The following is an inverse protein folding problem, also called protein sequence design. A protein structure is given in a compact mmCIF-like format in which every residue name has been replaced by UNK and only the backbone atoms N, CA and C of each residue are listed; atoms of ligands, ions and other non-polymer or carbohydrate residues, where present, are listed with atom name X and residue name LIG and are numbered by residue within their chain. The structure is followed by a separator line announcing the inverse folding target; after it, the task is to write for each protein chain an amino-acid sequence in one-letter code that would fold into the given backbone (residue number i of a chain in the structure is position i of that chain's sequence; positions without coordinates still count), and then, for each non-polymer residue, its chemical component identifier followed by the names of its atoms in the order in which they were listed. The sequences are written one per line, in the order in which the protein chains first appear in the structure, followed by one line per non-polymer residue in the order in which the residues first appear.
data_IF_062078240041
#
_entry.id   IF_062078240041
#
_cell.length_a   1.000
_cell.length_b   1.000
_cell.length_c   1.000
_cell.angle_alpha   90.00
_cell.angle_beta   90.00
_cell.angle_gamma   90.00
#
_symmetry.space_group_name_H-M   'P 1'
#
loop_
_entity.id
_entity.type
_entity.pdbx_description
1 polymer ?
#
# COMPACT_ATOMS: atom_id res chain seq x y z
N UNK A 1 28.00 -44.63 -54.05
CA UNK A 1 28.01 -43.38 -54.70
C UNK A 1 26.77 -42.23 -54.35
N UNK A 2 26.72 -40.80 -53.84
CA UNK A 2 26.17 -40.45 -52.95
C UNK A 2 25.02 -39.99 -52.75
N UNK A 3 24.78 -40.20 -51.30
CA UNK A 3 23.19 -40.40 -50.54
C UNK A 3 22.43 -38.55 -50.39
N UNK A 4 21.40 -38.62 -50.80
CA UNK A 4 20.30 -37.77 -50.89
C UNK A 4 20.25 -37.25 -49.16
N UNK A 5 20.91 -35.87 -48.92
CA UNK A 5 20.65 -35.65 -47.61
C UNK A 5 19.36 -34.57 -47.67
N UNK A 6 18.59 -34.72 -47.23
CA UNK A 6 17.28 -34.53 -47.10
C UNK A 6 17.42 -33.59 -45.37
N UNK A 7 17.62 -32.27 -45.55
CA UNK A 7 17.67 -31.55 -44.31
C UNK A 7 16.44 -31.43 -43.75
N UNK A 8 16.06 -31.90 -42.65
CA UNK A 8 14.89 -32.34 -42.12
C UNK A 8 15.03 -30.89 -40.66
N UNK A 9 14.36 -29.83 -41.03
CA UNK A 9 13.89 -28.74 -40.51
C UNK A 9 13.51 -29.43 -39.04
N UNK A 10 13.60 -29.63 -37.66
CA UNK A 10 13.21 -29.45 -37.10
C UNK A 10 12.28 -28.05 -36.06
N UNK A 11 10.76 -28.37 -35.64
CA UNK A 11 10.03 -26.94 -35.75
C UNK A 11 10.71 -26.14 -34.41
N UNK A 12 11.12 -25.35 -34.43
CA UNK A 12 11.81 -24.20 -33.62
C UNK A 12 10.49 -23.09 -33.86
N UNK A 13 8.98 -23.37 -33.35
CA UNK A 13 8.34 -22.83 -33.38
C UNK A 13 7.46 -23.77 -31.81
N UNK A 14 7.60 -24.11 -30.89
CA UNK A 14 6.87 -24.50 -29.70
C UNK A 14 7.71 -23.55 -28.60
N UNK A 15 8.92 -22.97 -28.47
CA UNK A 15 9.87 -22.64 -27.21
C UNK A 15 8.93 -21.04 -27.21
N UNK A 16 8.55 -20.05 -28.08
CA UNK A 16 8.50 -18.53 -28.08
C UNK A 16 7.08 -18.52 -27.55
N UNK A 17 6.42 -19.32 -27.49
CA UNK A 17 4.78 -19.06 -26.20
C UNK A 17 5.02 -19.22 -25.32
N UNK A 18 5.65 -19.82 -24.52
CA UNK A 18 5.70 -20.20 -22.80
C UNK A 18 6.14 -18.85 -22.14
N UNK A 19 7.05 -17.65 -22.87
CA UNK A 19 7.31 -16.77 -21.98
C UNK A 19 6.71 -15.75 -22.05
N UNK A 20 4.95 -15.56 -22.80
CA UNK A 20 4.39 -14.32 -22.38
C UNK A 20 2.96 -14.99 -21.27
N UNK A 21 3.20 -16.51 -20.84
CA UNK A 21 2.24 -16.90 -20.01
C UNK A 21 2.72 -16.55 -18.31
N UNK A 22 4.03 -15.87 -17.83
CA UNK A 22 4.53 -14.92 -16.86
C UNK A 22 3.89 -14.05 -17.03
N UNK A 23 3.24 -13.63 -15.38
CA UNK A 23 3.10 -12.19 -15.72
C UNK A 23 3.86 -11.45 -15.15
N UNK A 24 4.41 -10.00 -15.96
CA UNK A 24 5.21 -9.63 -15.02
C UNK A 24 5.01 -8.62 -14.15
N UNK A 25 5.24 -9.42 -13.11
CA UNK A 25 5.20 -8.21 -11.79
C UNK A 25 6.33 -7.29 -12.01
N UNK A 26 5.72 -6.05 -12.78
CA UNK A 26 6.85 -4.33 -12.24
C UNK A 26 6.34 -4.28 -10.90
N UNK A 27 7.01 -4.13 -10.09
CA UNK A 27 7.38 -3.44 -8.41
C UNK A 27 7.61 -2.45 -8.53
N UNK A 28 6.54 -0.68 -8.53
CA UNK A 28 7.60 0.34 -8.58
C UNK A 28 8.14 0.54 -6.94
N UNK A 29 8.97 1.22 -7.17
CA UNK A 29 9.66 1.20 -5.92
C UNK A 29 8.55 2.11 -4.29
N UNK A 30 8.82 2.10 -3.84
CA UNK A 30 8.03 2.84 -2.70
C UNK A 30 8.13 4.27 -2.79
N UNK A 31 8.80 4.69 -3.17
CA UNK A 31 9.07 6.78 -3.89
C UNK A 31 8.63 7.25 -4.84
N UNK A 32 8.26 5.98 -5.93
CA UNK A 32 7.59 6.13 -7.15
C UNK A 32 5.67 6.40 -7.37
N UNK A 33 5.46 7.22 -8.10
CA UNK A 33 3.88 7.06 -8.03
C UNK A 33 3.60 8.05 -8.80
N UNK A 34 2.27 7.60 -9.07
CA UNK A 34 1.67 9.04 -9.69
C UNK A 34 1.01 10.56 -9.22
N UNK A 35 1.44 10.55 -8.10
CA UNK A 35 1.12 11.82 -7.49
C UNK A 35 2.36 12.58 -7.76
N UNK A 36 3.18 12.17 -7.24
CA UNK A 36 4.61 12.84 -7.59
C UNK A 36 4.94 13.28 -9.03
N UNK A 37 4.45 12.28 -9.79
CA UNK A 37 4.41 12.33 -11.10
C UNK A 37 3.40 13.67 -11.81
N UNK A 38 2.38 13.53 -11.29
CA UNK A 38 1.21 14.82 -11.58
C UNK A 38 1.78 15.77 -10.94
N UNK A 39 2.26 16.36 -9.28
CA UNK A 39 2.68 17.64 -9.11
C UNK A 39 3.71 17.85 -9.60
N UNK A 40 4.51 16.71 -10.32
CA UNK A 40 6.27 17.89 -10.85
C UNK A 40 5.86 18.09 -12.32
N UNK A 41 5.10 17.30 -13.01
CA UNK A 41 4.65 17.42 -14.30
C UNK A 41 4.17 19.20 -14.48
N UNK A 42 4.81 19.50 -15.48
CA UNK A 42 4.85 20.80 -16.10
C UNK A 42 4.92 22.16 -15.42
N UNK A 43 5.48 22.22 -13.88
CA UNK A 43 5.79 22.79 -13.32
C UNK A 43 7.22 23.98 -13.40
N UNK A 44 6.98 25.18 -13.37
CA UNK A 44 8.04 25.91 -14.12
C UNK A 44 8.53 26.48 -12.81
N UNK A 45 8.14 26.13 -11.24
CA UNK A 45 8.57 26.41 -9.79
C UNK A 45 8.51 25.07 -8.90
N UNK A 46 9.45 24.90 -8.70
CA UNK A 46 9.96 22.91 -8.01
C UNK A 46 9.03 23.35 -6.54
N UNK A 47 8.90 24.16 -6.40
CA UNK A 47 8.19 24.59 -4.41
C UNK A 47 6.88 24.23 -4.45
N UNK A 48 6.52 24.56 -5.84
CA UNK A 48 5.02 24.01 -6.04
C UNK A 48 4.72 22.99 -6.05
N UNK A 49 5.54 22.34 -6.61
CA UNK A 49 5.63 20.72 -7.10
C UNK A 49 5.94 19.99 -5.58
N UNK A 50 6.62 20.21 -4.98
CA UNK A 50 6.91 19.89 -3.44
C UNK A 50 5.73 20.10 -2.75
N UNK A 51 4.88 21.58 -2.91
CA UNK A 51 3.76 21.94 -1.42
C UNK A 51 2.62 20.74 -2.41
N UNK A 52 2.21 20.83 -4.03
CA UNK A 52 1.44 19.70 -4.24
C UNK A 52 1.76 18.58 -4.32
N UNK A 53 3.11 17.68 -3.47
CA UNK A 53 2.68 16.55 -2.65
C UNK A 53 2.86 16.47 -1.64
N UNK A 54 3.39 17.49 -1.09
CA UNK A 54 2.88 17.50 0.84
C UNK A 54 1.17 17.48 1.07
N UNK A 55 0.71 18.19 -0.20
CA UNK A 55 -0.78 18.03 0.50
C UNK A 55 -1.48 17.29 0.31
N UNK A 56 -0.88 16.53 -1.19
CA UNK A 56 -1.21 14.72 -1.34
C UNK A 56 -1.54 13.54 -0.50
N UNK A 57 0.28 14.39 0.53
CA UNK A 57 0.20 13.21 1.69
C UNK A 57 -0.57 13.41 2.40
N UNK A 58 -0.62 14.60 2.64
CA UNK A 58 -1.96 15.39 4.22
C UNK A 58 -3.27 14.42 4.07
N UNK A 59 -3.84 14.31 2.56
CA UNK A 59 -4.91 14.18 2.17
C UNK A 59 -5.52 12.71 1.82
N UNK A 60 -4.00 11.90 1.70
CA UNK A 60 -3.63 10.12 1.72
C UNK A 60 -3.83 9.90 3.41
N UNK A 61 -3.28 10.47 4.22
CA UNK A 61 -2.94 10.65 5.83
C UNK A 61 -4.79 10.73 6.28
N UNK A 62 -5.06 11.47 5.60
CA UNK A 62 -6.60 11.68 6.23
C UNK A 62 -7.76 10.82 5.96
N UNK A 63 -7.33 10.93 4.83
CA UNK A 63 -8.28 9.43 4.00
C UNK A 63 -8.10 7.94 4.83
N UNK A 64 -6.84 7.68 5.17
CA UNK A 64 -6.78 6.39 6.41
C UNK A 64 -7.01 6.20 7.30
N UNK A 65 -7.21 7.64 8.22
CA UNK A 65 -7.68 7.89 9.44
C UNK A 65 -9.09 7.77 9.44
N UNK A 66 -9.44 8.06 8.27
CA UNK A 66 -11.42 8.31 7.93
C UNK A 66 -11.73 6.60 8.17
N UNK A 67 -11.07 5.82 7.08
CA UNK A 67 -10.96 4.41 6.68
C UNK A 67 -11.15 3.90 8.32
N UNK A 68 -9.51 3.88 9.23
CA UNK A 68 -9.49 3.20 10.18
C UNK A 68 -10.45 3.68 11.61
N UNK A 69 -11.25 5.05 11.38
CA UNK A 69 -12.44 5.45 12.61
C UNK A 69 -13.39 4.76 11.97
N UNK A 70 -14.07 4.69 10.90
CA UNK A 70 -14.87 4.03 10.43
C UNK A 70 -14.88 2.39 10.49
N UNK A 71 -13.94 1.77 10.08
CA UNK A 71 -13.52 0.43 10.69
C UNK A 71 -13.80 0.05 12.03
N UNK A 72 -12.96 0.70 13.02
CA UNK A 72 -12.94 0.39 14.59
C UNK A 72 -14.90 0.71 14.71
N UNK A 73 -15.45 1.49 13.91
CA UNK A 73 -16.86 1.56 14.62
C UNK A 73 -17.81 0.49 14.02
N UNK A 74 -17.14 -0.32 12.92
CA UNK A 74 -17.85 -1.36 12.58
C UNK A 74 -17.31 -2.64 13.19
N UNK A 75 -16.19 -2.58 13.58
CA UNK A 75 -15.81 -3.62 15.05
C UNK A 75 -16.52 -3.71 16.12
N UNK A 76 -16.76 -2.30 16.21
CA UNK A 76 -17.47 -2.72 17.74
C UNK A 76 -19.27 -2.96 17.71
N UNK A 77 -20.06 -2.45 16.45
CA UNK A 77 -21.17 -2.68 15.66
C UNK A 77 -21.34 -4.35 15.31
N UNK A 78 -20.25 -4.91 15.22
CA UNK A 78 -20.20 -6.16 14.44
C UNK A 78 -20.39 -7.48 15.87
N UNK A 79 -19.35 -7.02 16.90
CA UNK A 79 -19.26 -7.84 17.96
C UNK A 79 -19.73 -7.33 19.31
N UNK A 80 -21.19 -7.31 19.36
CA UNK A 80 -21.50 -6.87 20.75
C UNK A 80 -21.44 -8.02 21.62
N UNK A 81 -20.82 -9.39 21.06
CA UNK A 81 -21.12 -10.33 22.64
C UNK A 81 -20.27 -10.00 23.92
N UNK A 82 -20.65 -10.73 24.89
CA UNK A 82 -19.53 -10.35 26.03
C UNK A 82 -18.77 -11.23 26.23
N UNK A 83 -17.06 -10.97 26.57
CA UNK A 83 -16.12 -11.26 26.85
C UNK A 83 -16.31 -12.62 27.87
N UNK A 84 -16.03 -13.72 27.76
CA UNK A 84 -16.00 -14.94 27.86
C UNK A 84 -15.57 -14.95 29.80
N UNK A 85 -16.08 -15.42 30.84
CA UNK A 85 -15.18 -14.71 32.54
C UNK A 85 -14.54 -13.63 32.43
N UNK A 86 -15.41 -12.33 31.57
CA UNK A 86 -14.65 -11.45 32.15
C UNK A 86 -15.50 -11.02 33.61
N UNK A 87 -15.10 -10.25 34.45
CA UNK A 87 -15.47 -9.74 35.51
C UNK A 87 -16.54 -8.33 35.27
N UNK A 88 -15.75 -8.02 34.04
CA UNK A 88 -16.54 -6.27 33.38
C UNK A 88 -17.71 -7.51 32.77
N UNK A 89 -19.45 -6.79 33.31
CA UNK A 89 -20.61 -7.27 32.56
C UNK A 89 -20.87 -6.59 31.49
N UNK A 90 -19.87 -5.23 31.13
CA UNK A 90 -20.09 -4.14 30.20
C UNK A 90 -19.03 -4.75 28.82
N UNK A 91 -18.10 -5.46 28.88
CA UNK A 91 -17.00 -5.48 28.47
C UNK A 91 -17.00 -6.28 26.93
N UNK A 92 -17.55 -5.67 26.04
CA UNK A 92 -17.64 -6.77 24.30
C UNK A 92 -16.47 -7.30 23.99
N UNK A 93 -16.94 -8.11 22.94
CA UNK A 93 -15.67 -8.45 22.37
C UNK A 93 -15.09 -7.69 21.20
N UNK A 94 -15.97 -6.52 20.45
CA UNK A 94 -15.60 -5.71 20.36
C UNK A 94 -15.36 -4.29 20.70
N UNK A 95 -15.19 -4.52 21.80
CA UNK A 95 -14.10 -3.35 22.98
C UNK A 95 -12.73 -3.78 22.71
N UNK A 96 -12.36 -5.61 22.73
CA UNK A 96 -11.51 -6.20 22.84
C UNK A 96 -10.55 -5.97 21.65
N UNK A 97 -11.20 -6.39 20.35
CA UNK A 97 -11.23 -6.21 19.07
C UNK A 97 -10.71 -4.40 18.62
N UNK A 98 -11.19 -3.62 18.99
CA UNK A 98 -11.38 -2.20 19.00
C UNK A 98 -10.03 -1.91 19.30
N UNK A 99 -9.96 -2.28 20.35
CA UNK A 99 -8.48 -2.01 21.25
C UNK A 99 -7.00 -2.28 20.50
N UNK A 100 -7.23 -4.01 20.18
CA UNK A 100 -6.60 -4.65 19.44
C UNK A 100 -6.28 -3.86 18.24
N UNK A 101 -7.05 -3.93 17.31
CA UNK A 101 -6.67 -2.73 15.79
C UNK A 101 -6.31 -1.58 16.16
N UNK A 102 -6.79 -0.35 16.96
CA UNK A 102 -6.05 0.13 16.99
C UNK A 102 -4.48 0.68 17.77
N UNK A 103 -4.30 -0.27 18.33
CA UNK A 103 -3.00 -0.32 18.76
C UNK A 103 -2.29 -0.51 17.79
N UNK A 104 -2.65 -1.53 17.03
CA UNK A 104 -2.06 -2.08 15.33
C UNK A 104 -1.65 -0.61 14.59
N UNK A 105 -2.90 0.09 15.14
CA UNK A 105 -2.78 1.39 13.54
C UNK A 105 -1.66 2.16 14.20
N UNK A 106 -1.22 2.28 15.34
CA UNK A 106 -0.26 3.59 15.93
C UNK A 106 0.98 2.78 15.58
N UNK A 107 1.15 0.96 15.92
CA UNK A 107 2.36 0.82 15.41
C UNK A 107 2.38 0.99 13.98
N UNK A 108 1.64 0.64 12.99
CA UNK A 108 1.38 0.93 11.60
C UNK A 108 2.31 2.14 11.16
N UNK A 109 1.39 3.18 11.66
CA UNK A 109 1.93 4.36 11.51
C UNK A 109 3.48 4.34 11.86
N UNK A 110 3.90 3.78 12.76
CA UNK A 110 5.22 4.42 13.27
C UNK A 110 6.25 3.76 12.17
N UNK A 111 6.14 2.28 12.15
CA UNK A 111 6.41 1.65 10.80
C UNK A 111 6.91 2.09 9.82
N UNK A 112 5.15 2.69 8.93
CA UNK A 112 5.59 3.65 7.84
C UNK A 112 6.37 4.66 7.60
N UNK A 113 6.46 5.38 9.04
CA UNK A 113 7.44 6.81 9.17
C UNK A 113 8.96 6.29 8.83
N UNK A 114 9.22 5.20 9.30
CA UNK A 114 10.64 4.81 9.86
C UNK A 114 10.92 4.13 8.17
N UNK A 115 10.33 3.34 7.38
CA UNK A 115 10.28 2.74 6.05
C UNK A 115 10.11 3.71 5.47
N UNK A 116 9.94 5.13 5.04
CA UNK A 116 9.75 5.85 4.37
C UNK A 116 10.96 7.10 4.24
N UNK A 117 11.32 6.90 5.83
CA UNK A 117 12.53 7.55 6.04
C UNK A 117 13.94 7.13 5.62
N UNK A 118 13.88 5.52 5.84
CA UNK A 118 14.85 4.53 5.13
C UNK A 118 14.93 4.07 3.74
N UNK A 119 13.83 4.26 3.27
CA UNK A 119 13.83 4.41 1.46
C UNK A 119 14.29 6.06 0.94
N UNK A 120 14.01 6.89 1.29
CA UNK A 120 14.12 8.36 1.41
C UNK A 120 16.05 8.32 1.42
N UNK A 121 16.67 8.00 2.39
CA UNK A 121 17.78 7.85 2.92
C UNK A 121 18.66 7.20 1.44
N UNK A 122 18.19 6.67 1.47
CA UNK A 122 19.03 5.88 -0.36
C UNK A 122 19.70 7.24 -0.74
N UNK A 123 19.34 8.05 -1.17
CA UNK A 123 19.72 9.44 -1.99
C UNK A 123 20.01 10.52 -1.02
N UNK A 124 20.22 10.36 0.14
CA UNK A 124 20.69 11.18 1.36
C UNK A 124 19.74 12.04 1.31
N UNK A 125 20.19 12.35 2.94
CA UNK A 125 18.86 13.51 3.39
C UNK A 125 19.29 14.57 3.24
N UNK A 126 20.32 15.52 2.30
CA UNK A 126 20.86 16.45 2.22
C UNK A 126 20.32 16.80 0.88
N UNK A 127 19.96 15.55 0.02
CA UNK A 127 18.98 15.24 -1.57
C UNK A 127 17.86 16.42 -1.32
N UNK A 128 18.43 17.61 -2.57
CA UNK A 128 16.41 18.62 -2.60
C UNK A 128 15.67 17.29 -2.81
N UNK A 129 15.23 16.32 -3.46
CA UNK A 129 14.12 15.30 -3.27
C UNK A 129 14.17 14.55 -2.49
N UNK A 130 14.53 14.83 -1.37
CA UNK A 130 14.50 13.61 -0.13
C UNK A 130 13.39 13.92 0.82
N UNK A 131 12.95 15.06 0.50
CA UNK A 131 11.35 15.34 1.11
C UNK A 131 10.31 14.78 0.09
N UNK A 132 10.45 14.54 -0.83
CA UNK A 132 9.36 14.07 -1.90
C UNK A 132 9.29 12.17 -1.90
N UNK A 133 10.77 12.04 -1.53
CA UNK A 133 10.70 10.41 -1.62
C UNK A 133 10.03 10.01 -0.48
N UNK A 134 10.02 10.76 1.11
CA UNK A 134 9.31 10.39 1.93
C UNK A 134 7.79 10.50 1.72
N UNK A 135 7.35 11.71 1.30
CA UNK A 135 5.99 11.87 0.67
C UNK A 135 5.16 10.86 -0.19
N UNK A 136 6.36 10.93 -1.15
CA UNK A 136 5.68 9.46 -2.36
C UNK A 136 5.29 8.31 -1.67
N UNK A 137 6.37 8.29 -0.45
CA UNK A 137 6.11 6.66 0.11
C UNK A 137 5.49 6.33 0.85
N UNK A 138 4.90 7.59 1.59
CA UNK A 138 3.68 7.91 2.35
C UNK A 138 2.48 7.41 1.72
N UNK A 139 2.13 7.90 0.63
CA UNK A 139 1.22 8.03 -0.40
C UNK A 139 0.83 6.35 -0.42
N UNK A 140 1.92 5.61 -0.88
CA UNK A 140 2.00 4.65 -1.57
C UNK A 140 1.41 3.71 -0.23
N UNK A 141 2.12 3.47 1.19
CA UNK A 141 1.94 3.14 1.68
C UNK A 141 0.45 2.57 2.45
N UNK A 142 -0.29 4.21 2.52
CA UNK A 142 -1.02 4.38 2.81
C UNK A 142 -2.42 3.76 1.60
N UNK A 143 -2.44 3.74 0.76
CA UNK A 143 -2.77 3.33 -0.17
C UNK A 143 -3.02 1.38 0.04
N UNK A 144 -1.75 0.73 -0.19
CA UNK A 144 -1.61 -0.60 0.25
C UNK A 144 -2.37 -0.62 1.85
N UNK A 145 -2.36 -0.26 2.71
CA UNK A 145 -2.69 -0.45 4.24
C UNK A 145 -4.20 -0.28 3.94
N UNK A 146 -4.58 0.88 3.53
CA UNK A 146 -6.12 0.71 2.95
C UNK A 146 -6.65 -0.90 2.32
N UNK A 147 -5.71 -1.54 1.67
CA UNK A 147 -6.37 -2.55 0.57
C UNK A 147 -6.29 -3.66 1.76
N UNK A 148 -5.11 -3.70 2.98
CA UNK A 148 -5.25 -4.41 4.36
C UNK A 148 -6.30 -4.76 5.24
N UNK A 149 -6.43 -3.41 5.16
CA UNK A 149 -7.55 -3.01 6.63
C UNK A 149 -9.14 -3.40 5.81
N UNK A 150 -9.19 -3.37 4.19
CA UNK A 150 -10.42 -4.51 3.32
C UNK A 150 -10.20 -5.66 3.47
N UNK A 151 -9.07 -6.33 3.46
CA UNK A 151 -8.97 -7.88 4.07
C UNK A 151 -9.17 -8.23 5.39
N UNK A 152 -9.50 -7.41 6.14
CA UNK A 152 -10.02 -7.57 7.61
C UNK A 152 -11.80 -8.33 7.58
N UNK A 153 -12.35 -7.85 5.50
CA UNK A 153 -13.42 -8.84 5.74
C UNK A 153 -14.54 -8.14 6.80
N UNK A 154 -14.71 -6.81 7.67
CA UNK A 154 -15.58 -6.46 8.46
C UNK A 154 -16.47 -5.77 7.66
N UNK A 155 -17.36 -6.54 7.93
CA UNK A 155 -18.76 -5.98 6.70
C UNK A 155 -19.57 -4.78 7.63
N UNK A 156 -19.97 -3.79 6.49
CA UNK A 156 -20.30 -2.56 6.66
C UNK A 156 -22.24 -2.80 7.65
N UNK A 157 -22.19 -3.10 8.37
CA UNK A 157 -23.68 -3.14 8.95
C UNK A 157 -24.68 -2.52 7.82
N UNK A 158 -25.32 -3.94 7.25
CA UNK A 158 -26.71 -3.75 6.68
C UNK A 158 -27.57 -2.86 7.66
N UNK A 159 -28.12 -2.16 7.23
CA UNK A 159 -29.16 -1.40 7.82
C UNK A 159 -30.89 -1.60 6.89
#
# INVERSE_FOLDING_TARGET
MPKNKVFAMKPLRATLALLFLMPAVSYAALYEGMERDVCFKNQSNIHIAYDCLSKKTAESSHALDNIIAETNKQIKINNPGPVFRSEDPKLTIGDIYSKSFLAAQVDWKAYRENLCLAVASQIGEDANDYQSYIDQCVINLNKRHVEEIKMMDIKSGHN
#
